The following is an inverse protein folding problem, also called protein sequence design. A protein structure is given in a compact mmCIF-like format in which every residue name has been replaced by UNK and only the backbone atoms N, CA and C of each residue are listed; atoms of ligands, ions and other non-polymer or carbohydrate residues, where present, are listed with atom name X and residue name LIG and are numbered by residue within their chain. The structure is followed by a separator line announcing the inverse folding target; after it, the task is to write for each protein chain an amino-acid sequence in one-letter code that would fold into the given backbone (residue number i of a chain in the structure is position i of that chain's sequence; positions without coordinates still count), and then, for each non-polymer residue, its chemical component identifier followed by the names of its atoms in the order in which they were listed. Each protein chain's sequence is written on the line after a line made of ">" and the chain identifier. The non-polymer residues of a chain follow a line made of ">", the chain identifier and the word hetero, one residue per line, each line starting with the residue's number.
data_IF_566911333155
#
_entry.id   IF_566911333155
#
_cell.length_a   1.000
_cell.length_b   1.000
_cell.length_c   1.000
_cell.angle_alpha   90.00
_cell.angle_beta   90.00
_cell.angle_gamma   90.00
#
_symmetry.space_group_name_H-M   'P 1'
#
loop_
_entity.id
_entity.type
_entity.pdbx_description
1 polymer ?
#
# COMPACT_ATOMS: atom_id res chain seq x y z
N UNK A 1 30.49 -17.58 22.68
CA UNK A 1 29.88 -16.90 21.36
C UNK A 1 30.92 -15.53 20.99
N UNK A 2 31.66 -15.88 20.05
CA UNK A 2 32.75 -15.60 19.54
C UNK A 2 32.72 -13.47 19.59
N UNK A 3 33.43 -12.83 19.73
CA UNK A 3 34.03 -11.75 19.77
C UNK A 3 33.55 -10.99 18.54
N UNK A 4 33.81 -11.83 17.28
CA UNK A 4 33.41 -11.21 16.31
C UNK A 4 31.83 -11.11 15.75
N UNK A 5 31.33 -12.16 16.65
CA UNK A 5 29.73 -12.75 16.63
C UNK A 5 28.92 -11.15 17.73
N UNK A 6 29.59 -10.89 18.63
CA UNK A 6 28.62 -9.97 19.27
C UNK A 6 29.41 -8.26 18.69
N UNK A 7 30.54 -8.49 17.74
CA UNK A 7 30.46 -6.68 16.88
C UNK A 7 29.50 -7.16 15.72
N UNK A 8 29.32 -7.90 15.09
CA UNK A 8 28.74 -8.19 14.15
C UNK A 8 26.73 -7.56 14.42
N UNK A 9 26.64 -8.48 15.79
CA UNK A 9 25.50 -7.94 16.12
C UNK A 9 24.82 -6.79 16.62
N UNK A 10 26.47 -5.55 17.27
CA UNK A 10 25.91 -4.92 18.01
C UNK A 10 25.79 -3.73 16.70
N UNK A 11 26.71 -3.93 15.66
CA UNK A 11 26.68 -2.93 14.35
C UNK A 11 25.56 -3.50 13.80
N UNK A 12 24.88 -4.51 13.51
CA UNK A 12 23.24 -4.60 12.91
C UNK A 12 22.05 -3.98 13.83
N UNK A 13 22.55 -3.83 15.17
CA UNK A 13 21.32 -3.79 15.95
C UNK A 13 22.02 -1.70 15.99
N UNK A 14 22.59 -1.13 15.91
CA UNK A 14 23.46 0.03 15.04
C UNK A 14 22.92 0.52 14.17
N UNK A 15 22.54 -0.02 13.02
CA UNK A 15 21.76 -0.03 11.84
C UNK A 15 20.55 -0.29 11.68
N UNK A 16 19.68 -1.11 12.43
CA UNK A 16 18.78 -0.69 12.23
C UNK A 16 17.56 -0.37 13.44
N UNK A 17 18.50 0.16 13.97
CA UNK A 17 17.60 1.03 15.63
C UNK A 17 17.01 2.38 14.98
N UNK A 18 17.78 2.93 14.27
CA UNK A 18 17.35 4.28 13.80
C UNK A 18 16.47 4.51 12.59
N UNK A 19 16.07 3.55 11.74
CA UNK A 19 15.04 3.16 10.86
C UNK A 19 13.64 2.94 11.71
N UNK A 20 13.96 1.65 12.77
CA UNK A 20 12.75 0.98 13.98
C UNK A 20 12.20 2.52 14.63
N UNK A 21 12.84 3.51 15.20
CA UNK A 21 12.89 4.31 16.16
C UNK A 21 12.16 5.59 15.16
N UNK A 22 12.50 5.49 13.83
CA UNK A 22 11.58 6.47 13.08
C UNK A 22 10.22 5.96 12.75
N UNK A 23 10.17 4.48 12.73
CA UNK A 23 8.95 3.77 12.40
C UNK A 23 7.97 4.26 13.46
N UNK A 24 8.32 3.71 14.96
CA UNK A 24 7.73 4.07 16.00
C UNK A 24 7.40 5.50 16.16
N UNK A 25 8.22 6.17 15.66
CA UNK A 25 7.77 7.67 15.68
C UNK A 25 6.53 8.46 15.20
N UNK A 26 6.69 7.61 13.87
CA UNK A 26 5.78 7.99 12.63
C UNK A 26 4.29 7.66 13.02
N UNK A 27 4.30 6.05 12.96
CA UNK A 27 3.10 5.25 13.36
C UNK A 27 2.98 5.81 15.09
N UNK A 28 3.11 6.23 15.52
CA UNK A 28 3.26 6.12 17.04
C UNK A 28 2.21 6.99 17.69
N UNK A 29 2.84 8.78 16.37
CA UNK A 29 2.17 9.68 16.22
C UNK A 29 0.80 9.55 16.05
N UNK A 30 0.80 9.05 15.35
CA UNK A 30 -0.43 9.01 14.35
C UNK A 30 -1.60 8.25 15.58
N UNK A 31 -1.43 6.65 16.17
CA UNK A 31 -1.92 6.11 17.01
C UNK A 31 -2.37 7.27 18.40
N UNK A 32 -1.23 7.83 18.51
CA UNK A 32 -1.45 8.48 19.66
C UNK A 32 -2.37 9.91 19.79
N UNK A 33 -2.78 9.97 18.52
CA UNK A 33 -3.44 11.10 18.16
C UNK A 33 -2.31 12.27 17.76
N UNK A 34 -1.78 12.70 17.88
CA UNK A 34 -0.86 13.27 18.45
C UNK A 34 -0.58 14.16 16.78
N UNK A 35 -1.30 13.37 15.62
CA UNK A 35 -0.62 13.96 14.59
C UNK A 35 -1.74 13.20 13.24
N UNK A 36 -2.06 13.44 12.49
CA UNK A 36 -2.72 13.14 10.97
C UNK A 36 -1.63 12.42 10.36
N UNK A 37 -2.28 11.48 9.70
CA UNK A 37 -0.97 10.52 8.41
C UNK A 37 -0.38 11.76 7.71
N UNK A 38 -0.91 12.62 7.13
CA UNK A 38 0.01 13.99 6.65
C UNK A 38 0.94 14.21 7.35
N UNK A 39 0.22 14.90 8.53
CA UNK A 39 1.71 15.68 9.74
C UNK A 39 2.70 14.32 9.58
N UNK A 40 2.39 12.96 10.09
CA UNK A 40 3.43 12.27 10.64
C UNK A 40 4.08 11.92 9.25
N UNK A 41 3.91 12.06 8.03
CA UNK A 41 4.85 12.04 6.49
C UNK A 41 5.45 12.88 6.96
N UNK A 42 5.05 14.22 7.47
CA UNK A 42 6.07 15.45 7.82
C UNK A 42 7.27 15.15 8.98
N UNK A 43 7.01 14.36 9.79
CA UNK A 43 7.75 13.89 10.81
C UNK A 43 8.44 12.47 10.36
N UNK A 44 8.30 11.83 9.69
CA UNK A 44 8.86 10.58 8.50
C UNK A 44 10.09 11.34 8.31
N UNK A 45 9.65 12.43 6.72
CA UNK A 45 10.58 12.98 6.39
C UNK A 45 11.61 13.72 7.28
N UNK A 46 11.55 14.74 8.00
CA UNK A 46 11.91 14.95 9.35
C UNK A 46 13.13 14.25 9.43
N UNK A 47 12.63 13.24 10.02
CA UNK A 47 13.77 12.03 10.91
C UNK A 47 14.57 11.55 10.02
N UNK A 48 14.12 11.27 8.39
CA UNK A 48 15.19 10.59 7.98
C UNK A 48 16.17 11.90 7.52
N UNK A 49 15.73 12.92 6.91
CA UNK A 49 17.11 13.98 6.87
C UNK A 49 17.89 14.26 8.21
N UNK A 50 17.44 14.07 9.21
CA UNK A 50 18.09 14.30 10.83
C UNK A 50 19.28 13.03 10.85
N UNK A 51 18.84 11.74 10.74
CA UNK A 51 19.64 10.70 10.63
C UNK A 51 20.33 10.95 9.16
N UNK A 52 20.34 11.21 8.48
CA UNK A 52 21.32 11.50 7.28
C UNK A 52 22.51 12.82 7.73
N UNK A 53 21.92 13.70 8.62
CA UNK A 53 22.66 15.03 8.67
C UNK A 53 23.13 14.11 10.06
N UNK A 54 23.01 12.99 11.06
CA UNK A 54 23.68 12.33 11.82
C UNK A 54 24.76 11.01 11.70
N UNK A 55 24.24 10.85 10.56
CA UNK A 55 25.82 9.69 9.90
C UNK A 55 26.51 10.44 9.11
N UNK A 56 26.38 12.40 9.02
CA UNK A 56 27.89 12.72 7.97
C UNK A 56 27.17 12.16 6.67
N UNK A 57 25.92 11.69 6.11
CA UNK A 57 25.16 11.62 4.51
C UNK A 57 24.91 12.76 4.09
N UNK A 58 24.12 13.80 4.53
CA UNK A 58 23.85 14.83 4.02
C UNK A 58 24.51 15.90 3.88
N UNK A 59 24.09 16.23 2.15
CA UNK A 59 24.49 17.12 0.78
C UNK A 59 23.51 18.29 0.53
N UNK A 60 24.00 19.13 -0.21
CA UNK A 60 22.70 19.77 -0.41
C UNK A 60 22.72 19.39 -1.98
N UNK A 61 23.88 18.51 -2.61
CA UNK A 61 23.52 18.32 -3.58
C UNK A 61 22.20 16.66 -3.54
N UNK A 62 22.37 16.04 -2.83
CA UNK A 62 21.34 15.00 -2.25
C UNK A 62 19.93 15.67 -1.70
N UNK A 63 20.26 16.65 -1.40
CA UNK A 63 18.89 16.94 -0.50
C UNK A 63 18.39 18.07 -2.09
N UNK A 64 18.82 18.25 -2.71
CA UNK A 64 18.34 19.03 -4.37
C UNK A 64 17.44 17.25 -5.32
N UNK A 65 18.55 16.37 -5.11
CA UNK A 65 18.03 15.23 -5.55
C UNK A 65 16.64 14.68 -5.06
N UNK A 66 16.62 14.31 -3.90
CA UNK A 66 15.53 14.08 -3.18
C UNK A 66 13.90 14.58 -3.60
N UNK A 67 14.49 16.22 -3.62
CA UNK A 67 13.43 17.25 -3.54
C UNK A 67 13.09 17.40 -5.10
N UNK A 68 13.66 17.25 -6.10
CA UNK A 68 13.74 16.66 -7.17
C UNK A 68 12.74 15.95 -7.93
N UNK A 69 13.16 14.50 -6.75
CA UNK A 69 12.53 13.40 -7.23
C UNK A 69 11.20 13.25 -6.52
N UNK A 70 11.02 13.85 -5.29
CA UNK A 70 9.39 13.79 -5.11
C UNK A 70 8.05 15.33 -5.72
N UNK A 71 9.05 16.28 -6.25
CA UNK A 71 8.65 16.98 -6.84
C UNK A 71 7.84 16.35 -8.20
N UNK A 72 8.91 15.36 -8.77
CA UNK A 72 8.50 14.37 -10.15
C UNK A 72 7.01 13.69 -9.88
N UNK A 73 7.86 12.83 -8.56
CA UNK A 73 6.61 12.01 -7.96
C UNK A 73 5.15 12.70 -7.80
N UNK A 74 5.13 13.41 -6.90
CA UNK A 74 4.62 14.30 -6.34
C UNK A 74 3.12 15.21 -8.00
N UNK A 75 4.03 15.33 -9.06
CA UNK A 75 3.63 15.71 -9.91
C UNK A 75 2.77 14.75 -10.80
N UNK A 76 3.42 13.43 -10.82
CA UNK A 76 2.57 12.52 -11.24
C UNK A 76 1.04 12.15 -10.71
N UNK A 77 1.78 11.96 -9.37
CA UNK A 77 0.14 11.82 -8.79
C UNK A 77 -1.41 13.04 -8.82
N UNK A 78 -0.50 14.09 -8.94
CA UNK A 78 -1.59 15.28 -9.18
C UNK A 78 -2.04 15.02 -10.52
N UNK A 79 -1.61 14.83 -11.67
CA UNK A 79 -1.94 14.51 -13.25
C UNK A 79 -2.82 13.03 -12.82
N UNK A 80 -2.66 12.34 -11.86
CA UNK A 80 -3.25 11.37 -12.17
C UNK A 80 -4.47 11.71 -11.14
N UNK A 81 -4.38 12.08 -10.53
CA UNK A 81 -5.66 12.43 -9.39
C UNK A 81 -6.90 13.49 -10.26
N UNK A 82 -6.10 14.38 -11.21
CA UNK A 82 -7.05 15.53 -12.12
C UNK A 82 -7.43 14.65 -13.26
N UNK A 83 -6.99 13.94 -13.91
CA UNK A 83 -7.40 12.59 -14.91
C UNK A 83 -8.49 11.85 -14.24
N UNK A 84 -8.09 11.25 -12.79
CA UNK A 84 -9.68 10.38 -12.12
C UNK A 84 -10.78 11.65 -11.78
N UNK A 85 -10.41 12.49 -11.72
CA UNK A 85 -11.64 13.35 -11.41
C UNK A 85 -12.32 13.96 -12.79
N UNK A 86 -11.82 14.11 -13.98
CA UNK A 86 -12.44 14.58 -14.96
C UNK A 86 -13.15 13.00 -15.43
N UNK A 87 -12.73 11.90 -15.37
CA UNK A 87 -12.94 10.73 -15.66
C UNK A 87 -14.56 10.07 -14.42
N UNK A 88 -14.28 10.24 -13.40
CA UNK A 88 -15.27 10.32 -12.57
C UNK A 88 -16.45 10.98 -12.21
N UNK A 89 -16.38 12.39 -12.76
CA UNK A 89 -17.01 13.39 -13.43
C UNK A 89 -17.75 12.80 -14.67
N UNK A 90 -17.09 12.79 -15.39
CA UNK A 90 -18.03 12.35 -17.07
C UNK A 90 -18.96 11.00 -16.72
N UNK A 91 -18.26 10.13 -15.73
CA UNK A 91 -18.74 8.49 -15.39
C UNK A 91 -19.92 8.97 -15.15
N UNK A 92 -20.11 9.83 -13.94
CA UNK A 92 -21.47 9.91 -13.41
C UNK A 92 -22.56 10.42 -13.79
N UNK A 93 -22.04 11.94 -15.02
CA UNK A 93 -22.60 12.53 -15.84
C UNK A 93 -23.64 11.55 -16.90
N UNK A 94 -22.92 10.85 -17.15
CA UNK A 94 -23.36 9.42 -18.13
C UNK A 94 -23.95 8.58 -17.24
N UNK A 95 -24.36 8.46 -16.21
CA UNK A 95 -25.46 7.21 -15.40
C UNK A 95 -24.21 6.13 -14.74
N UNK A 96 -22.85 6.42 -15.00
CA UNK A 96 -21.88 5.08 -14.81
C UNK A 96 -22.29 4.70 -13.33
N UNK A 97 -22.78 5.28 -12.29
CA UNK A 97 -22.58 5.31 -11.01
C UNK A 97 -24.22 3.92 -10.87
N UNK A 98 -25.34 4.33 -11.28
CA UNK A 98 -26.13 3.95 -11.62
C UNK A 98 -26.52 2.69 -12.06
N UNK A 99 -25.73 2.13 -13.49
CA UNK A 99 -25.27 1.17 -14.02
C UNK A 99 -24.68 0.27 -12.99
N UNK A 100 -23.48 0.59 -12.79
CA UNK A 100 -23.01 -0.27 -11.26
C UNK A 100 -23.37 -0.69 -10.34
N UNK A 101 -24.16 0.23 -9.35
CA UNK A 101 -24.88 0.14 -8.56
C UNK A 101 -26.13 -1.18 -8.67
N UNK A 102 -26.99 -0.92 -10.46
CA UNK A 102 -28.09 -2.16 -10.46
C UNK A 102 -27.14 -3.59 -11.39
N UNK A 103 -25.84 -2.98 -11.57
CA UNK A 103 -25.18 -4.75 -11.61
C UNK A 103 -25.16 -5.51 -10.56
N UNK A 104 -24.61 -4.77 -9.29
CA UNK A 104 -24.60 -5.21 -7.98
C UNK A 104 -25.74 -6.01 -6.95
N UNK A 105 -26.59 -5.02 -7.45
CA UNK A 105 -28.11 -5.43 -6.97
C UNK A 105 -28.56 -6.62 -7.56
N UNK A 106 -28.27 -6.74 -8.71
CA UNK A 106 -28.55 -7.84 -9.39
C UNK A 106 -27.74 -9.13 -9.27
N UNK A 107 -26.46 -9.00 -8.81
CA UNK A 107 -25.85 -9.93 -8.70
C UNK A 107 -26.23 -11.05 -7.98
N UNK A 108 -26.57 -12.55 -8.30
CA UNK A 108 -26.66 -13.52 -7.65
C UNK A 108 -25.67 -14.15 -6.55
N UNK A 109 -25.84 -13.93 -4.85
CA UNK A 109 -24.97 -14.15 -4.15
C UNK A 109 -24.52 -13.15 -3.00
N UNK A 110 -25.30 -11.64 -2.97
CA UNK A 110 -25.34 -10.88 -2.36
C UNK A 110 -23.91 -9.70 -2.38
N UNK A 111 -23.59 -9.33 -1.04
CA UNK A 111 -22.62 -8.61 -0.95
C UNK A 111 -20.97 -9.76 -0.83
N UNK A 112 -21.33 -10.69 -0.75
CA UNK A 112 -20.22 -11.41 -0.82
C UNK A 112 -19.88 -11.92 -2.20
N UNK A 113 -20.60 -12.07 -3.04
CA UNK A 113 -20.24 -12.04 -4.47
C UNK A 113 -19.57 -10.87 -5.25
N UNK A 114 -20.19 -9.99 -4.91
CA UNK A 114 -19.99 -8.20 -5.17
C UNK A 114 -18.52 -8.27 -4.18
N UNK A 115 -18.03 -8.46 -3.65
CA UNK A 115 -17.05 -8.33 -2.97
C UNK A 115 -15.67 -8.62 -3.52
N UNK A 116 -16.11 -10.37 -3.94
CA UNK A 116 -15.20 -11.71 -4.44
C UNK A 116 -14.90 -11.17 -5.73
N UNK A 117 -15.78 -10.44 -6.56
CA UNK A 117 -15.88 -10.03 -8.08
C UNK A 117 -14.95 -8.61 -7.86
N UNK A 118 -15.57 -7.85 -7.05
CA UNK A 118 -14.49 -6.95 -7.37
C UNK A 118 -13.17 -6.94 -6.77
N UNK A 119 -12.81 -7.59 -5.90
CA UNK A 119 -11.22 -8.17 -5.31
C UNK A 119 -10.58 -8.81 -6.72
N UNK A 120 -11.48 -9.55 -7.32
CA UNK A 120 -10.66 -10.61 -8.71
C UNK A 120 -10.86 -9.30 -9.75
N UNK A 121 -11.25 -8.16 -9.73
CA UNK A 121 -10.95 -7.22 -10.77
C UNK A 121 -9.91 -6.44 -10.29
N UNK A 122 -9.85 -6.25 -8.96
CA UNK A 122 -8.94 -5.45 -9.10
C UNK A 122 -7.79 -6.14 -8.73
N UNK A 123 -7.58 -7.25 -8.46
CA UNK A 123 -6.53 -7.91 -8.22
C UNK A 123 -6.03 -7.98 -10.08
N UNK A 124 -6.91 -8.55 -10.71
CA UNK A 124 -6.63 -8.27 -12.35
C UNK A 124 -5.81 -6.86 -13.04
N UNK A 125 -6.61 -5.91 -12.25
CA UNK A 125 -6.11 -4.66 -12.63
C UNK A 125 -4.81 -4.61 -12.30
N UNK A 126 -4.33 -5.03 -11.30
CA UNK A 126 -3.35 -4.59 -10.53
C UNK A 126 -2.04 -5.65 -11.15
N UNK A 127 -2.11 -5.96 -12.33
CA UNK A 127 -1.01 -6.73 -13.14
C UNK A 127 -0.79 -5.87 -13.97
N UNK A 128 -1.87 -4.87 -14.69
CA UNK A 128 -1.12 -3.72 -15.55
C UNK A 128 -1.22 -2.48 -15.05
N UNK A 129 -1.92 -1.85 -14.22
CA UNK A 129 -2.47 -0.59 -13.24
C UNK A 129 -1.67 -0.64 -12.63
N UNK A 130 -0.64 0.72 -12.44
CA UNK A 130 0.16 0.73 -10.75
C UNK A 130 -1.50 1.05 -9.80
N UNK A 131 -0.82 0.97 -8.49
CA UNK A 131 -1.46 1.13 -7.52
C UNK A 131 -2.21 2.11 -7.33
N UNK A 132 -1.77 3.34 -7.63
CA UNK A 132 -2.06 4.77 -7.55
C UNK A 132 -3.45 4.91 -8.28
N UNK A 133 -3.44 4.36 -10.06
CA UNK A 133 -3.64 4.52 -10.66
C UNK A 133 -5.55 3.70 -10.28
N UNK A 134 -5.44 2.51 -9.44
CA UNK A 134 -6.79 1.28 -9.40
C UNK A 134 -7.01 1.97 -7.67
N UNK A 135 -6.66 2.87 -7.10
CA UNK A 135 -6.56 3.78 -5.86
C UNK A 135 -7.81 4.63 -6.03
N UNK A 136 -7.25 5.35 -6.94
CA UNK A 136 -7.80 7.06 -7.57
C UNK A 136 -8.96 6.72 -8.51
N UNK A 137 -9.12 5.50 -9.26
CA UNK A 137 -9.92 5.59 -10.60
C UNK A 137 -10.91 4.47 -10.12
N UNK A 138 -10.47 3.31 -10.21
CA UNK A 138 -10.97 2.10 -9.62
C UNK A 138 -12.36 2.15 -8.53
N UNK A 139 -11.44 1.88 -7.10
CA UNK A 139 -11.62 2.25 -6.09
C UNK A 139 -13.26 3.02 -5.30
N UNK A 140 -12.97 4.53 -6.37
CA UNK A 140 -14.02 5.62 -6.03
C UNK A 140 -15.08 5.22 -7.14
N UNK A 141 -15.17 3.94 -7.69
CA UNK A 141 -16.31 3.47 -8.39
C UNK A 141 -16.93 2.78 -7.79
N UNK A 142 -16.42 1.69 -7.20
CA UNK A 142 -16.76 0.38 -6.63
C UNK A 142 -16.99 0.66 -5.27
N UNK A 143 -15.68 1.27 -4.90
CA UNK A 143 -16.26 1.88 -3.15
C UNK A 143 -17.49 1.90 -2.40
N UNK A 144 -17.81 3.15 -2.67
CA UNK A 144 -19.13 3.91 -2.72
C UNK A 144 -20.27 2.74 -2.65
N UNK A 145 -20.49 1.79 -3.87
CA UNK A 145 -21.41 0.61 -3.78
C UNK A 145 -20.67 -0.24 -2.68
N UNK A 146 -20.01 -0.92 -2.35
CA UNK A 146 -19.73 -1.62 -1.10
C UNK A 146 -19.77 -1.80 -0.06
N UNK A 147 -19.76 -0.07 0.35
CA UNK A 147 -19.62 0.42 1.71
C UNK A 147 -21.73 0.88 1.58
N UNK A 148 -22.18 0.79 0.78
CA UNK A 148 -23.59 0.99 0.26
C UNK A 148 -24.57 -0.46 0.94
N UNK A 149 -23.40 -1.39 0.53
CA UNK A 149 -24.46 -3.01 0.40
C UNK A 149 -23.97 -3.47 2.08
N UNK A 150 -23.37 -2.51 2.77
CA UNK A 150 -22.64 -2.89 4.54
C UNK A 150 -21.65 -3.04 4.75
N UNK A 151 -20.75 -2.92 4.22
CA UNK A 151 -19.10 -3.39 4.26
C UNK A 151 -18.53 -2.62 5.49
N UNK A 152 -17.86 -2.58 6.44
CA UNK A 152 -17.18 -1.93 6.77
C UNK A 152 -15.69 -1.26 6.77
N UNK A 153 -15.74 -0.02 6.47
CA UNK A 153 -14.68 0.92 5.77
C UNK A 153 -13.65 0.31 5.62
N UNK A 154 -13.14 0.48 7.21
CA UNK A 154 -11.99 -0.13 7.50
C UNK A 154 -11.06 -1.27 7.16
N UNK A 155 -12.17 -2.40 6.84
CA UNK A 155 -12.03 -3.66 6.11
C UNK A 155 -11.48 -3.37 5.06
N UNK A 156 -12.95 -3.20 4.62
CA UNK A 156 -12.38 -2.98 2.65
C UNK A 156 -11.56 -2.34 2.48
N UNK A 157 -10.90 -0.97 3.09
CA UNK A 157 -9.43 -0.52 2.58
C UNK A 157 -8.64 -1.24 3.06
N UNK A 158 -8.57 -1.98 4.31
CA UNK A 158 -7.40 -3.11 4.23
C UNK A 158 -7.76 -4.21 3.12
N UNK A 159 -8.55 -4.95 3.24
CA UNK A 159 -8.59 -6.03 1.78
C UNK A 159 -8.33 -5.73 0.48
N UNK A 160 -8.61 -4.23 0.77
CA UNK A 160 -7.99 -3.76 -1.23
C UNK A 160 -6.42 -3.14 -1.01
N UNK A 161 -5.70 -2.91 0.16
CA UNK A 161 -4.54 -2.69 0.06
C UNK A 161 -3.71 -3.77 0.41
N UNK A 162 -4.13 -4.89 1.11
CA UNK A 162 -3.67 -6.32 0.75
C UNK A 162 -4.13 -6.85 -0.74
N UNK A 163 -5.14 -6.67 -1.28
CA UNK A 163 -5.30 -7.08 -2.73
C UNK A 163 -4.23 -6.57 -3.48
N UNK A 164 -3.82 -5.27 -3.61
CA UNK A 164 -3.00 -4.46 -4.37
C UNK A 164 -1.71 -4.84 -3.78
N UNK A 165 -1.32 -4.96 -3.02
CA UNK A 165 -0.26 -5.73 -2.67
C UNK A 165 0.42 -7.17 -3.23
N UNK A 166 -0.73 -7.69 -2.75
CA UNK A 166 -0.63 -9.19 -3.44
C UNK A 166 -0.38 -9.36 -5.52
N UNK A 167 -1.21 -8.76 -5.88
CA UNK A 167 -1.21 -8.40 -7.01
C UNK A 167 0.36 -7.96 -7.60
N UNK A 168 0.64 -6.68 -6.92
CA UNK A 168 1.61 -5.95 -6.96
C UNK A 168 3.05 -7.02 -7.39
N UNK A 169 2.70 -8.26 -6.26
CA UNK A 169 3.96 -8.92 -6.51
C UNK A 169 3.85 -10.34 -7.18
N UNK A 170 2.61 -10.68 -7.96
CA UNK A 170 2.40 -11.89 -8.94
C UNK A 170 2.88 -11.69 -10.17
N UNK A 171 3.44 -12.37 -10.51
CA UNK A 171 3.52 -13.11 -12.09
C UNK A 171 2.24 -12.36 -13.25
N UNK A 172 2.25 -12.36 -14.39
CA UNK A 172 3.61 -12.08 -15.27
C UNK A 172 4.08 -10.69 -14.57
N UNK A 173 3.32 -9.42 -14.60
CA UNK A 173 3.98 -8.38 -14.47
C UNK A 173 4.97 -7.83 -12.92
N UNK A 174 3.54 -7.96 -11.97
CA UNK A 174 4.88 -7.81 -11.09
C UNK A 174 5.68 -6.51 -10.48
N UNK A 175 5.40 -5.43 -10.44
CA UNK A 175 5.63 -3.80 -10.45
C UNK A 175 7.10 -4.35 -9.49
N UNK A 176 6.73 -5.04 -8.36
CA UNK A 176 7.93 -5.15 -7.41
C UNK A 176 9.33 -5.44 -7.59
N UNK A 177 8.73 -6.79 -8.95
CA UNK A 177 9.84 -7.61 -9.45
C UNK A 177 10.76 -6.85 -10.37
N UNK A 178 9.93 -6.37 -11.02
CA UNK A 178 11.04 -4.91 -11.66
C UNK A 178 11.70 -4.59 -11.17
N UNK A 179 11.40 -3.62 -9.98
CA UNK A 179 12.43 -2.90 -8.98
C UNK A 179 13.69 -4.01 -8.15
N UNK A 180 12.90 -4.54 -7.99
CA UNK A 180 13.94 -6.06 -7.33
C UNK A 180 14.87 -6.09 -8.58
N UNK A 181 14.38 -6.90 -9.85
CA UNK A 181 15.46 -6.82 -10.69
C UNK A 181 15.99 -5.91 -11.36
N UNK A 182 15.78 -4.34 -11.06
CA UNK A 182 16.85 -3.21 -11.41
C UNK A 182 18.36 -3.06 -10.31
N UNK A 183 17.88 -4.00 -9.16
CA UNK A 183 18.42 -3.57 -8.36
C UNK A 183 19.47 -5.13 -7.84
N UNK A 184 18.99 -6.21 -8.44
CA UNK A 184 19.22 -7.90 -7.80
C UNK A 184 20.82 -7.60 -8.97
N UNK A 185 22.20 -8.50 -8.34
CA UNK A 185 23.06 -8.95 -9.25
C UNK A 185 23.12 -9.56 -10.15
N UNK A 186 23.50 -9.18 -11.45
CA UNK A 186 23.61 -9.68 -12.52
C UNK A 186 23.26 -11.67 -12.60
N UNK A 187 24.09 -12.07 -11.46
CA UNK A 187 24.36 -13.98 -11.46
C UNK A 187 22.61 -13.86 -10.87
N UNK A 188 21.99 -13.40 -10.54
CA UNK A 188 20.38 -13.76 -10.02
C UNK A 188 19.76 -13.67 -11.38
N UNK A 189 19.21 -15.52 -11.15
CA UNK A 189 18.11 -15.09 -12.98
C UNK A 189 16.94 -14.54 -12.27
N UNK A 190 16.25 -14.32 -13.44
CA UNK A 190 14.41 -13.81 -13.36
C UNK A 190 13.62 -14.77 -12.94
N UNK A 191 14.12 -16.01 -12.94
CA UNK A 191 12.86 -16.93 -12.77
C UNK A 191 13.34 -17.76 -11.27
N UNK A 192 14.30 -17.52 -10.65
CA UNK A 192 14.76 -17.51 -9.05
C UNK A 192 13.88 -16.63 -8.51
N UNK A 193 13.64 -15.49 -8.94
CA UNK A 193 13.10 -14.24 -8.48
C UNK A 193 11.78 -14.76 -8.21
N UNK A 194 11.14 -15.18 -9.45
CA UNK A 194 9.78 -15.66 -9.53
C UNK A 194 9.54 -16.60 -8.41
N UNK A 195 10.22 -17.77 -8.84
CA UNK A 195 10.18 -18.77 -7.55
C UNK A 195 10.10 -18.01 -6.04
N UNK A 196 10.94 -17.61 -5.76
CA UNK A 196 11.41 -17.16 -4.18
C UNK A 196 9.85 -16.37 -3.74
N UNK A 197 9.50 -15.34 -5.09
CA UNK A 197 8.33 -15.08 -4.19
C UNK A 197 6.65 -15.71 -3.55
N UNK A 198 6.66 -16.33 -5.04
CA UNK A 198 5.35 -17.76 -4.38
C UNK A 198 5.20 -18.15 -2.87
N UNK A 199 6.11 -18.36 -2.22
CA UNK A 199 5.76 -18.25 -0.70
C UNK A 199 4.85 -16.88 0.16
N UNK A 200 5.49 -15.67 -0.54
CA UNK A 200 5.13 -14.62 -0.11
C UNK A 200 3.55 -13.99 -0.38
N UNK A 201 3.35 -14.37 -1.66
CA UNK A 201 2.34 -14.62 -2.44
C UNK A 201 1.56 -15.53 -1.64
N UNK A 202 1.56 -17.04 -1.68
CA UNK A 202 0.59 -17.46 -0.81
C UNK A 202 0.31 -16.97 0.68
N UNK A 203 0.99 -16.42 1.53
CA UNK A 203 1.01 -15.92 2.93
C UNK A 203 0.12 -14.67 2.53
N UNK A 204 0.31 -13.67 1.61
CA UNK A 204 -0.83 -13.12 1.25
C UNK A 204 -2.12 -13.63 1.01
N UNK A 205 -2.62 -14.19 0.23
CA UNK A 205 -3.39 -14.76 0.35
C UNK A 205 -4.50 -15.48 1.34
N UNK A 206 -3.75 -16.05 2.23
CA UNK A 206 -4.03 -16.39 3.28
C UNK A 206 -4.47 -15.78 4.44
N UNK A 207 -3.42 -14.57 4.26
CA UNK A 207 -3.89 -13.27 5.10
C UNK A 207 -5.39 -13.02 4.97
N UNK A 208 -5.58 -12.73 3.13
CA UNK A 208 -6.73 -12.52 2.86
C UNK A 208 -8.19 -13.17 3.44
N UNK A 209 -7.79 -14.37 3.28
CA UNK A 209 -8.69 -14.79 3.54
C UNK A 209 -9.37 -15.44 5.05
N UNK A 210 -7.60 -14.75 5.88
CA UNK A 210 -8.13 -14.85 7.44
C UNK A 210 -9.17 -13.65 7.51
N UNK A 211 -8.76 -12.46 6.84
CA UNK A 211 -9.25 -11.10 6.79
C UNK A 211 -11.04 -11.01 6.29
N UNK A 212 -11.09 -12.11 5.85
CA UNK A 212 -12.04 -12.31 4.76
C UNK A 212 -12.88 -13.40 6.27
N UNK A 213 -12.49 -14.27 6.99
CA UNK A 213 -12.87 -15.06 8.19
C UNK A 213 -13.09 -14.16 9.39
N UNK A 214 -12.26 -13.23 9.87
CA UNK A 214 -12.17 -13.06 10.88
C UNK A 214 -11.90 -11.11 10.72
N UNK A 215 -12.96 -10.38 10.43
CA UNK A 215 -12.52 -8.76 9.78
C UNK A 215 -12.12 -8.29 10.94
N UNK A 216 -12.30 -8.92 12.26
CA UNK A 216 -11.95 -8.10 13.79
C UNK A 216 -10.44 -7.92 13.69
N UNK A 217 -9.12 -8.75 12.77
CA UNK A 217 -8.05 -8.45 12.46
C UNK A 217 -7.65 -6.92 11.70
N UNK A 218 -8.54 -6.31 11.30
CA UNK A 218 -8.71 -5.20 10.84
C UNK A 218 -8.99 -4.28 11.58
N UNK A 219 -10.40 -4.63 11.96
CA UNK A 219 -11.12 -3.30 12.82
C UNK A 219 -10.35 -3.06 14.13
N UNK A 220 -10.29 -4.75 15.12
CA UNK A 220 -9.69 -4.43 16.72
C UNK A 220 -9.07 -3.18 16.73
N UNK A 221 -8.05 -3.18 16.69
CA UNK A 221 -6.58 -1.98 16.75
C UNK A 221 -7.64 -0.60 16.70
N UNK A 222 -7.96 -0.30 15.58
CA UNK A 222 -8.67 0.84 15.04
C UNK A 222 -9.96 1.26 16.65
N UNK A 223 -10.71 -0.14 16.71
CA UNK A 223 -11.71 0.10 17.93
C UNK A 223 -11.36 0.43 19.19
N UNK A 224 -10.45 -0.26 19.70
CA UNK A 224 -9.19 -0.17 20.80
C UNK A 224 -9.16 1.06 21.00
N UNK A 225 -8.28 1.86 19.78
CA UNK A 225 -7.72 3.18 19.98
C UNK A 225 -8.26 4.47 19.56
N UNK A 226 -9.77 4.56 19.01
CA UNK A 226 -10.56 5.72 18.78
C UNK A 226 -11.74 5.18 19.28
N UNK A 227 -12.16 3.83 19.95
CA UNK A 227 -13.52 3.87 20.27
C UNK A 227 -15.07 3.80 19.87
N UNK A 228 -14.28 3.64 18.91
CA UNK A 228 -15.36 2.79 17.78
C UNK A 228 -16.14 1.23 17.72
#
# INVERSE_FOLDING_TARGET
>A
IDNKEKVQILKLLQDLLPPICLIIAVLGSILAGAATPTEAAGVGAFGAILLAAIKGRLSLSRLREVTQGTAEVTSMVFLILIGAAVFSLVFRGFGGEEIVEQFFANLPGGVLMATVLVMLVIFLLGFILDFIEITFVVVPIVGPVLLAMGLDPIWLGVMIAINLQTSFLTPPFGFALFYLRGVAPASVETAAMYRGVIPFIFMQLVLMIMLAIWPQIATWLPELVYGR
#
